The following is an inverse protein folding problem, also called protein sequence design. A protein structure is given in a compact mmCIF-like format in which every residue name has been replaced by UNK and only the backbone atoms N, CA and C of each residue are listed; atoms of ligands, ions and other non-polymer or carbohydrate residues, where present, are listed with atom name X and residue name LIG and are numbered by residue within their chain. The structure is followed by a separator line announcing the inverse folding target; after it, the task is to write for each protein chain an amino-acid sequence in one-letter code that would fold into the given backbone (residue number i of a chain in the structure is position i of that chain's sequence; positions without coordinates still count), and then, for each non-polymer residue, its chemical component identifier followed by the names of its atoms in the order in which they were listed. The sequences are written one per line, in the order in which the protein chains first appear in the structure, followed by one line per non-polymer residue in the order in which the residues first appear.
data_IF_935447884049
#
_entry.id   IF_935447884049
#
_cell.length_a   1.000
_cell.length_b   1.000
_cell.length_c   1.000
_cell.angle_alpha   90.00
_cell.angle_beta   90.00
_cell.angle_gamma   90.00
#
_symmetry.space_group_name_H-M   'P 1'
#
loop_
_entity.id
_entity.type
_entity.pdbx_description
1 polymer ?
#
# COMPACT_ATOMS: atom_id res chain seq x y z
N UNK A 1 10.97 4.68 5.12
CA UNK A 1 10.19 3.47 4.18
C UNK A 1 10.47 3.62 3.14
N UNK A 2 10.45 3.27 1.89
CA UNK A 2 10.61 3.18 0.58
C UNK A 2 10.15 4.29 -0.03
N UNK A 3 8.85 4.21 0.11
CA UNK A 3 7.96 5.63 -0.42
C UNK A 3 7.55 6.53 0.50
N UNK A 4 7.47 7.50 0.05
CA UNK A 4 7.37 9.32 1.06
C UNK A 4 5.86 8.40 1.35
N UNK A 5 5.44 10.18 2.54
CA UNK A 5 4.26 9.85 3.59
C UNK A 5 3.26 10.24 2.81
N UNK A 6 3.63 11.03 1.59
CA UNK A 6 2.15 11.14 0.46
C UNK A 6 1.44 10.05 0.11
N UNK A 7 2.45 9.30 -0.73
CA UNK A 7 2.40 7.82 -1.34
C UNK A 7 1.43 7.02 0.16
N UNK A 8 1.84 6.94 1.24
CA UNK A 8 1.13 6.27 2.09
C UNK A 8 -0.25 7.10 2.60
N UNK A 9 -0.70 8.27 2.74
CA UNK A 9 -1.92 8.92 3.04
C UNK A 9 -2.99 9.07 1.44
N UNK A 10 -1.96 8.70 0.64
CA UNK A 10 -3.17 8.31 -0.95
C UNK A 10 -3.49 6.88 -0.65
N UNK A 11 -2.60 5.71 -0.45
CA UNK A 11 -2.86 4.34 -0.51
C UNK A 11 -4.15 4.16 0.72
N UNK A 12 -4.16 5.13 1.57
CA UNK A 12 -5.28 5.21 3.15
C UNK A 12 -6.50 5.60 2.05
N UNK A 13 -6.41 6.78 1.90
CA UNK A 13 -7.18 7.31 1.22
C UNK A 13 -8.60 6.38 0.25
N UNK A 14 -7.24 5.71 -0.97
CA UNK A 14 -7.95 4.74 -1.66
C UNK A 14 -8.87 3.87 -1.06
N UNK A 15 -8.33 3.03 -0.46
CA UNK A 15 -8.61 1.84 0.75
C UNK A 15 -9.82 2.63 1.32
N UNK A 16 -10.03 3.45 2.03
CA UNK A 16 -11.43 3.84 2.79
C UNK A 16 -12.32 4.17 2.02
N UNK A 17 -11.99 4.58 0.65
CA UNK A 17 -13.06 4.88 -0.50
C UNK A 17 -13.49 3.80 -1.57
N UNK A 18 -12.26 2.81 -1.27
CA UNK A 18 -12.47 1.48 -1.65
C UNK A 18 -13.59 0.85 -0.86
N UNK A 19 -13.56 0.89 -0.06
CA UNK A 19 -14.02 0.16 1.53
C UNK A 19 -15.54 0.54 1.66
N UNK A 20 -15.94 1.58 1.65
CA UNK A 20 -17.31 2.47 1.05
C UNK A 20 -18.22 1.97 -0.51
N UNK A 21 -17.05 1.66 -1.37
CA UNK A 21 -17.80 1.29 -2.52
C UNK A 21 -18.58 3.07 -3.35
N UNK A 22 -20.17 2.99 -3.50
CA UNK A 22 -20.37 3.96 -4.23
C UNK A 22 -21.13 4.99 -3.16
N UNK A 23 -20.93 5.01 -2.22
CA UNK A 23 -21.13 5.71 -1.03
C UNK A 23 -20.04 7.20 -0.84
N UNK A 24 -20.23 8.33 -1.51
CA UNK A 24 -19.43 9.67 -1.49
C UNK A 24 -19.79 9.66 0.20
N UNK A 25 -17.84 10.34 0.39
CA UNK A 25 -17.20 10.79 1.89
C UNK A 25 -16.64 12.39 2.01
N UNK A 26 -17.26 12.67 2.61
CA UNK A 26 -16.76 14.52 2.76
C UNK A 26 -15.18 14.37 3.08
N UNK A 27 -14.33 15.16 3.04
CA UNK A 27 -13.07 15.42 3.55
C UNK A 27 -12.60 15.52 4.74
N UNK A 28 -14.04 15.71 5.27
CA UNK A 28 -13.36 15.68 6.90
C UNK A 28 -13.81 14.14 7.28
N UNK A 29 -14.68 13.48 7.17
CA UNK A 29 -14.97 11.74 7.19
C UNK A 29 -13.71 11.28 6.63
N UNK A 30 -12.85 11.57 5.66
CA UNK A 30 -11.96 10.81 4.44
C UNK A 30 -10.43 10.78 5.80
N UNK A 31 -10.64 12.39 6.37
CA UNK A 31 -9.46 12.62 7.26
C UNK A 31 -9.46 11.93 8.10
N UNK A 32 -10.65 11.94 9.11
CA UNK A 32 -10.87 11.33 10.45
C UNK A 32 -10.14 10.10 10.37
N UNK A 33 -11.02 9.45 8.89
CA UNK A 33 -10.92 7.64 8.93
C UNK A 33 -9.09 7.24 8.59
N UNK A 34 -8.76 8.10 7.94
CA UNK A 34 -7.38 8.00 7.23
C UNK A 34 -6.12 8.60 8.04
N UNK A 35 -6.29 8.97 8.79
CA UNK A 35 -5.52 10.02 9.82
C UNK A 35 -4.60 11.15 8.96
N UNK A 36 -5.40 11.30 7.68
CA UNK A 36 -4.53 12.44 7.03
C UNK A 36 -4.46 13.58 7.29
N UNK A 37 -3.69 14.57 7.66
CA UNK A 37 -3.92 16.13 7.85
C UNK A 37 -4.91 16.41 6.88
N UNK A 38 -6.25 17.10 7.77
CA UNK A 38 -6.97 17.72 6.57
C UNK A 38 -6.65 19.19 5.97
N UNK A 39 -6.16 19.65 6.23
CA UNK A 39 -5.55 20.73 5.63
C UNK A 39 -4.27 19.91 4.34
N UNK A 40 -3.91 18.70 4.17
CA UNK A 40 -2.94 17.89 3.07
C UNK A 40 -3.84 17.07 2.45
N UNK A 41 -5.28 16.95 2.88
CA UNK A 41 -6.14 15.65 2.34
C UNK A 41 -6.51 16.21 0.77
N UNK A 42 -7.12 17.99 0.55
CA UNK A 42 -7.16 18.14 -0.48
C UNK A 42 -6.09 17.97 -1.83
N UNK A 43 -5.04 18.33 -1.13
CA UNK A 43 -4.23 18.28 -2.22
C UNK A 43 -4.10 16.75 -2.87
N UNK A 44 -3.98 15.84 -1.82
CA UNK A 44 -4.09 14.91 -1.85
C UNK A 44 -5.07 13.93 -3.35
N UNK A 45 -6.31 14.17 -2.62
CA UNK A 45 -7.67 13.95 -3.24
C UNK A 45 -8.15 14.83 -4.95
N UNK A 46 -7.27 15.66 -4.44
CA UNK A 46 -7.07 16.24 -6.19
C UNK A 46 -5.79 15.64 -7.02
N UNK A 47 -4.91 15.24 -6.64
CA UNK A 47 -4.01 14.45 -7.50
C UNK A 47 -4.80 13.34 -8.11
N UNK A 48 -5.21 12.45 -7.02
CA UNK A 48 -5.91 11.30 -7.11
C UNK A 48 -7.36 11.41 -7.96
N UNK A 49 -7.85 12.66 -8.19
CA UNK A 49 -8.80 13.15 -8.81
C UNK A 49 -8.54 13.34 -10.26
N UNK A 50 -7.28 14.29 -10.74
CA UNK A 50 -6.65 14.45 -11.88
C UNK A 50 -6.33 13.61 -12.27
N UNK A 51 -5.88 12.40 -11.95
CA UNK A 51 -5.69 11.15 -12.40
C UNK A 51 -6.84 10.19 -12.75
N UNK A 52 -8.08 10.59 -12.33
CA UNK A 52 -9.21 9.74 -12.77
C UNK A 52 -9.55 8.74 -11.43
N UNK A 53 -8.28 8.42 -10.79
CA UNK A 53 -9.05 7.37 -9.26
C UNK A 53 -10.39 7.77 -8.32
N UNK A 54 -10.28 9.02 -8.43
CA UNK A 54 -11.25 9.74 -7.67
C UNK A 54 -11.98 10.71 -7.85
N UNK A 55 -13.63 10.49 -7.71
CA UNK A 55 -14.75 11.72 -8.18
C UNK A 55 -15.04 12.30 -7.44
N UNK A 56 -15.38 13.68 -7.57
CA UNK A 56 -15.86 14.42 -6.34
C UNK A 56 -17.34 14.57 -7.34
N UNK A 57 -18.24 14.14 -6.41
CA UNK A 57 -20.26 14.71 -6.41
C UNK A 57 -20.27 15.90 -5.33
N UNK A 58 -20.79 16.90 -6.18
CA UNK A 58 -21.10 17.93 -5.90
C UNK A 58 -22.76 18.58 -5.30
N UNK A 59 -23.13 18.88 -4.10
CA UNK A 59 -24.35 19.01 -3.00
C UNK A 59 -23.89 18.69 -1.70
N UNK A 60 -25.35 18.88 -0.75
CA UNK A 60 -24.97 18.99 0.72
C UNK A 60 -24.87 17.16 1.21
N UNK A 61 -25.20 16.38 -0.17
CA UNK A 61 -24.24 14.62 0.44
C UNK A 61 -23.14 14.70 -0.57
N UNK A 62 -22.46 15.31 -0.80
CA UNK A 62 -21.68 15.37 -2.00
C UNK A 62 -20.25 15.05 -1.22
N UNK A 63 -19.25 14.77 -1.87
CA UNK A 63 -18.11 14.16 -1.14
C UNK A 63 -17.12 13.16 -2.58
N UNK A 64 -16.11 12.42 -1.99
CA UNK A 64 -15.19 11.83 -3.08
C UNK A 64 -15.83 10.29 -2.96
N UNK A 65 -15.87 9.65 -3.96
CA UNK A 65 -16.14 8.07 -4.25
C UNK A 65 -15.06 7.89 -5.09
N UNK A 66 -14.61 6.41 -4.77
CA UNK A 66 -13.41 5.81 -6.05
C UNK A 66 -14.18 6.21 -7.59
N UNK A 67 -13.04 6.27 -8.38
CA UNK A 67 -14.01 6.14 -9.76
C UNK A 67 -13.51 5.01 -10.60
N UNK A 68 -13.04 3.50 -10.22
CA UNK A 68 -12.85 2.54 -10.80
C UNK A 68 -12.66 1.19 -10.00
N UNK A 69 -12.52 0.39 -10.24
CA UNK A 69 -12.93 -1.02 -9.61
C UNK A 69 -11.83 -1.42 -8.63
N UNK A 70 -11.79 -1.32 -7.09
CA UNK A 70 -10.80 -2.02 -6.72
C UNK A 70 -9.71 -3.50 -7.16
N UNK A 71 -10.38 -4.16 -7.95
CA UNK A 71 -9.83 -5.10 -8.40
C UNK A 71 -8.85 -5.20 -9.88
N UNK A 72 -9.48 -3.66 -10.24
CA UNK A 72 -8.53 -3.44 -11.70
C UNK A 72 -7.34 -2.30 -11.00
N UNK A 73 -7.41 -1.84 -9.34
CA UNK A 73 -6.79 -0.87 -9.04
C UNK A 73 -5.66 -1.28 -8.43
N UNK A 74 -4.25 -1.00 -8.98
CA UNK A 74 -3.02 -1.89 -8.64
C UNK A 74 -2.76 -0.63 -7.05
N UNK A 75 -1.52 -1.63 -6.46
CA UNK A 75 -0.80 -0.05 -5.60
C UNK A 75 0.03 0.75 -6.29
N UNK A 76 0.44 0.05 -7.08
CA UNK A 76 1.26 0.67 -8.24
C UNK A 76 0.75 2.07 -8.95
N UNK A 77 -0.34 1.65 -9.51
CA UNK A 77 -1.20 2.89 -10.07
C UNK A 77 -1.31 4.19 -9.11
N UNK A 78 -1.75 3.80 -7.93
CA UNK A 78 -1.98 4.71 -6.83
C UNK A 78 -0.91 5.56 -6.43
N UNK A 79 0.62 5.02 -6.17
CA UNK A 79 1.82 5.56 -5.78
C UNK A 79 2.24 6.01 -7.36
N UNK A 80 1.96 5.46 -8.20
CA UNK A 80 2.33 6.86 -9.55
C UNK A 80 1.55 7.56 -9.59
N UNK A 81 0.94 8.07 -9.49
CA UNK A 81 0.07 9.08 -9.20
C UNK A 81 0.62 10.08 -8.31
N UNK A 82 1.69 9.67 -7.43
CA UNK A 82 1.75 10.60 -6.29
C UNK A 82 3.22 10.81 -6.15
N UNK A 83 4.11 9.38 -6.32
CA UNK A 83 5.66 9.74 -5.77
C UNK A 83 6.03 8.50 -7.30
N UNK A 84 6.37 9.16 -8.68
CA UNK A 84 5.98 7.75 -9.53
C UNK A 84 7.77 7.55 -9.58
N UNK A 85 7.68 6.23 -9.59
CA UNK A 85 8.45 5.17 -9.35
C UNK A 85 9.47 5.54 -10.58
N UNK A 86 10.91 5.46 -10.22
CA UNK A 86 12.10 6.25 -11.78
C UNK A 86 12.68 5.31 -12.00
N UNK A 87 12.59 4.43 -13.09
CA UNK A 87 13.63 3.54 -13.68
C UNK A 87 14.65 4.56 -14.13
N UNK A 88 15.69 3.45 -13.81
CA UNK A 88 17.38 4.16 -14.71
C UNK A 88 17.38 3.82 -15.82
N UNK A 89 17.05 4.90 -16.84
CA UNK A 89 17.55 4.59 -18.05
C UNK A 89 18.75 4.64 -18.84
N UNK A 90 19.99 5.89 -17.99
CA UNK A 90 20.68 5.67 -18.32
C UNK A 90 21.68 6.32 -16.72
N UNK A 91 22.85 5.83 -17.35
CA UNK A 91 23.86 6.53 -15.94
C UNK A 91 23.63 7.89 -15.34
N UNK A 92 23.64 8.05 -14.21
CA UNK A 92 22.90 9.21 -13.33
C UNK A 92 24.38 10.35 -13.26
N UNK A 93 25.28 9.96 -13.37
CA UNK A 93 26.38 10.57 -13.07
C UNK A 93 27.37 11.10 -14.41
N UNK A 94 26.49 10.69 -15.70
CA UNK A 94 26.55 11.70 -16.97
C UNK A 94 28.54 11.53 -17.32
N UNK A 95 29.37 11.13 -16.86
CA UNK A 95 30.77 10.77 -17.10
C UNK A 95 30.83 10.34 -18.46
N UNK A 96 32.08 11.25 -18.85
CA UNK A 96 32.48 11.43 -20.42
C UNK A 96 33.18 10.29 -21.14
N UNK A 97 33.58 9.46 -20.33
CA UNK A 97 34.04 8.04 -20.40
C UNK A 97 33.05 6.86 -20.19
N UNK A 98 31.55 6.93 -19.39
CA UNK A 98 30.51 5.73 -19.38
C UNK A 98 29.77 5.93 -20.84
N UNK A 99 29.67 4.80 -21.71
CA UNK A 99 29.34 4.88 -23.15
C UNK A 99 27.96 4.99 -22.97
N UNK A 100 27.09 4.92 -24.02
CA UNK A 100 25.63 5.11 -24.23
C UNK A 100 24.43 4.18 -22.92
N UNK A 101 25.14 3.04 -22.80
CA UNK A 101 24.58 2.18 -22.56
C UNK A 101 24.77 2.12 -20.90
N UNK A 102 23.49 1.54 -20.21
CA UNK A 102 23.39 1.71 -18.53
C UNK A 102 24.83 0.56 -17.84
N UNK A 103 25.55 1.29 -16.97
CA UNK A 103 26.48 0.19 -16.30
C UNK A 103 26.40 -0.61 -15.74
N UNK A 104 26.74 -1.87 -15.60
CA UNK A 104 26.48 -2.99 -14.73
C UNK A 104 26.06 -2.16 -13.57
N UNK A 105 26.54 -1.79 -12.83
CA UNK A 105 26.11 -0.85 -11.12
C UNK A 105 24.62 -1.05 -11.64
N UNK A 106 24.27 0.26 -12.48
CA UNK A 106 23.27 0.94 -12.22
C UNK A 106 21.84 0.23 -12.93
N UNK A 107 22.22 -0.93 -13.64
CA UNK A 107 21.67 -2.18 -14.40
C UNK A 107 20.86 -2.61 -13.71
N UNK A 108 21.70 -3.33 -12.18
CA UNK A 108 21.40 -4.13 -10.62
C UNK A 108 20.40 -3.19 -10.10
N UNK A 109 20.74 -1.96 -10.30
CA UNK A 109 19.81 -1.35 -8.90
C UNK A 109 18.69 -0.84 -9.64
N UNK A 110 18.38 -0.74 -11.56
CA UNK A 110 17.46 -0.97 -11.92
C UNK A 110 16.48 -2.16 -11.49
N UNK A 111 17.03 -3.50 -11.82
CA UNK A 111 16.60 -4.81 -11.68
C UNK A 111 15.94 -4.64 -10.38
N UNK A 112 16.38 -4.16 -9.33
CA UNK A 112 15.90 -4.40 -8.15
C UNK A 112 14.59 -3.36 -7.99
N UNK A 113 14.89 -2.24 -8.70
CA UNK A 113 13.38 -1.41 -8.86
C UNK A 113 12.42 -1.37 -9.83
N UNK A 114 12.72 -2.84 -10.57
CA UNK A 114 11.94 -3.86 -11.41
C UNK A 114 11.09 -4.59 -10.43
N UNK A 115 11.90 -5.05 -9.56
CA UNK A 115 11.26 -6.36 -8.40
C UNK A 115 10.20 -5.34 -7.62
N UNK A 116 10.59 -3.94 -7.66
CA UNK A 116 9.35 -3.36 -6.49
C UNK A 116 8.06 -3.09 -7.36
N UNK A 117 8.49 -2.63 -8.55
CA UNK A 117 7.45 -2.29 -9.42
C UNK A 117 6.47 -3.59 -9.93
N UNK A 118 7.17 -4.57 -9.99
CA UNK A 118 6.24 -6.21 -10.07
C UNK A 118 5.52 -5.84 -8.94
N UNK A 119 5.89 -6.30 -7.94
CA UNK A 119 5.32 -6.38 -6.58
C UNK A 119 4.16 -5.69 -6.00
N UNK A 120 4.19 -4.54 -6.66
CA UNK A 120 3.24 -3.59 -6.52
C UNK A 120 2.02 -3.45 -7.46
N UNK A 121 2.46 -3.97 -9.04
CA UNK A 121 1.46 -4.16 -9.45
C UNK A 121 0.96 -5.35 -9.78
N UNK A 122 1.13 -6.46 -8.65
CA UNK A 122 0.33 -7.66 -8.69
C UNK A 122 -0.47 -7.44 -7.14
N UNK A 123 -0.42 -6.48 -6.66
CA UNK A 123 -1.43 -5.99 -5.47
C UNK A 123 -2.07 -5.18 -6.02
N UNK A 124 -3.75 -5.47 -5.80
CA UNK A 124 -4.62 -4.74 -6.39
C UNK A 124 -5.53 -4.19 -4.53
N UNK A 125 -5.93 -3.12 -4.68
CA UNK A 125 -6.63 -2.81 -4.17
C UNK A 125 -7.71 -3.48 -3.15
N UNK A 126 -7.96 -4.23 -4.25
CA UNK A 126 -9.24 -5.21 -3.17
C UNK A 126 -8.19 -6.33 -2.75
N UNK A 127 -7.41 -7.13 -2.90
CA UNK A 127 -6.43 -7.71 -2.15
C UNK A 127 -6.00 -7.44 -1.00
N UNK A 128 -6.20 -6.05 -0.35
CA UNK A 128 -6.19 -5.20 0.89
C UNK A 128 -7.95 -5.05 1.59
N UNK A 129 -8.60 -5.04 0.82
CA UNK A 129 -9.78 -5.25 1.50
C UNK A 129 -10.26 -6.73 1.44
N UNK A 130 -10.03 -7.48 0.91
CA UNK A 130 -9.96 -9.15 1.19
C UNK A 130 -9.10 -9.94 2.04
N UNK A 131 -8.24 -9.59 2.58
CA UNK A 131 -7.03 -9.71 3.42
C UNK A 131 -7.44 -9.83 5.30
N UNK A 132 -8.51 -10.98 5.20
CA UNK A 132 -8.65 -11.68 6.15
C UNK A 132 -7.86 -11.65 7.24
N UNK A 133 -6.45 -11.83 6.66
CA UNK A 133 -5.25 -12.44 7.54
C UNK A 133 -5.32 -11.38 8.97
N UNK A 134 -5.47 -11.94 9.83
CA UNK A 134 -5.16 -11.84 11.68
C UNK A 134 -4.85 -10.04 12.37
N UNK A 135 -4.74 -9.07 11.36
CA UNK A 135 -4.48 -8.04 12.31
C UNK A 135 -6.10 -7.64 12.63
N UNK A 136 -6.53 -7.27 13.64
CA UNK A 136 -7.62 -6.58 13.68
C UNK A 136 -7.38 -5.09 13.81
N UNK A 137 -7.10 -4.72 12.28
CA UNK A 137 -6.61 -3.11 11.87
C UNK A 137 -7.98 -2.86 11.84
N UNK A 138 -8.69 -1.47 12.94
CA UNK A 138 -9.97 -1.56 12.69
C UNK A 138 -9.92 -0.40 11.42
N UNK A 139 -9.00 -0.04 10.76
CA UNK A 139 -9.22 0.34 8.96
C UNK A 139 -7.83 0.48 8.81
N UNK A 140 -6.64 0.43 9.01
CA UNK A 140 -5.32 -0.28 8.99
C UNK A 140 -4.30 0.38 9.43
N UNK A 141 -4.17 1.06 10.98
CA UNK A 141 -3.61 0.89 12.50
C UNK A 141 -4.57 1.76 12.69
N UNK A 142 -5.05 1.23 13.79
CA UNK A 142 -6.06 2.09 15.24
C UNK A 142 -4.78 3.41 16.06
N UNK A 143 -5.44 4.53 16.40
CA UNK A 143 -4.28 5.18 17.11
C UNK A 143 -4.26 4.47 17.84
N UNK A 144 -2.93 4.82 18.69
CA UNK A 144 -2.20 4.33 19.78
C UNK A 144 -2.73 4.83 21.01
N UNK A 145 -2.83 3.71 21.94
CA UNK A 145 -3.09 3.69 23.39
C UNK A 145 -4.03 4.34 24.00
N UNK A 146 -5.44 4.39 24.27
CA UNK A 146 -5.57 4.16 25.50
C UNK A 146 -6.57 2.73 25.95
N UNK A 147 -6.44 1.90 26.70
CA UNK A 147 -7.09 1.21 27.70
C UNK A 147 -7.72 -0.15 26.66
N UNK A 148 -6.95 -0.73 26.50
CA UNK A 148 -6.89 -2.34 26.48
C UNK A 148 -6.46 -2.82 27.41
N UNK A 149 -7.22 -2.69 28.77
CA UNK A 149 -7.55 -3.95 30.06
C UNK A 149 -8.17 -5.26 29.51
N UNK A 150 -7.75 -6.06 29.89
CA UNK A 150 -8.18 -7.65 29.76
C UNK A 150 -8.44 -8.79 28.62
N UNK A 151 -8.61 -10.00 28.95
CA UNK A 151 -8.40 -11.08 28.63
C UNK A 151 -8.11 -11.88 28.01
N UNK A 152 -7.30 -12.32 26.91
CA UNK A 152 -7.68 -13.30 26.04
C UNK A 152 -6.63 -14.73 26.27
N UNK A 153 -7.34 -15.91 26.38
CA UNK A 153 -5.72 -17.13 26.70
C UNK A 153 -5.78 -17.52 24.99
N UNK A 154 -3.89 -17.54 24.86
CA UNK A 154 -3.09 -18.27 24.30
C UNK A 154 -4.12 -19.38 23.48
N UNK A 155 -4.30 -19.54 22.25
CA UNK A 155 -4.90 -20.75 21.41
C UNK A 155 -3.65 -21.66 21.55
N UNK A 156 -3.94 -23.10 21.74
CA UNK A 156 -3.06 -23.87 21.80
C UNK A 156 -2.56 -24.31 20.78
N UNK A 157 -1.81 -24.65 19.66
CA UNK A 157 -0.86 -25.10 18.82
C UNK A 157 -1.01 -26.32 18.98
N UNK A 158 -2.20 -27.19 17.78
CA UNK A 158 -1.30 -28.64 18.07
C UNK A 158 -0.30 -29.09 18.02
N UNK A 159 0.24 -29.90 18.68
CA UNK A 159 1.87 -30.35 18.64
C UNK A 159 1.77 -31.25 17.51
N UNK A 160 2.53 -31.14 16.43
CA UNK A 160 2.64 -32.29 15.64
C UNK A 160 3.81 -33.23 16.37
N UNK A 161 3.65 -34.74 16.40
CA UNK A 161 4.47 -35.58 16.73
C UNK A 161 6.01 -35.10 15.72
N UNK A 162 7.25 -35.00 16.41
CA UNK A 162 8.18 -35.06 15.65
C UNK A 162 8.58 -36.64 15.62
N UNK A 163 8.89 -37.66 14.67
CA UNK A 163 9.05 -38.79 14.86
C UNK A 163 11.00 -38.63 15.36
N UNK A 164 11.16 -39.22 16.38
CA UNK A 164 12.65 -39.55 16.14
C UNK A 164 12.95 -40.69 15.18
N UNK A 165 14.20 -40.02 14.75
CA UNK A 165 14.93 -41.52 13.96
C UNK A 165 16.03 -41.82 14.81
N UNK A 166 15.57 -43.33 15.23
CA UNK A 166 16.89 -43.99 16.28
C UNK A 166 17.88 -44.40 15.22
N UNK A 167 19.26 -43.70 16.20
CA UNK A 167 20.36 -44.58 16.12
C UNK A 167 20.72 -45.72 15.99
N UNK A 168 21.27 -46.43 14.44
CA UNK A 168 21.80 -47.78 14.45
C UNK A 168 22.67 -47.79 14.86
N UNK A 169 23.44 -48.53 15.93
CA UNK A 169 24.60 -49.11 16.18
C UNK A 169 24.63 -50.28 15.63
N UNK A 170 26.14 -50.20 14.89
CA UNK A 170 26.64 -51.65 14.28
C UNK A 170 27.81 -52.29 14.81
N UNK A 171 27.85 -53.00 14.56
CA UNK A 171 28.28 -54.13 15.98
C UNK A 171 30.21 -54.08 15.67
#
# INVERSE_FOLDING_TARGET
MLFGQTSEYALRVIVFLAARGSKPATNTEIAEATLVPAGYLAKIVQMLSRANLVRSRRGLHGGSVLNCSPHDLSLYDVIQVIDPIRRIESCPLALAWHGKDICPLHRRLDDAIAGVEIALKKATVADLLDSRDNYRSSMLCPPSRSRLKSPHPKPSLPRHPVKRTASVQQP
#
